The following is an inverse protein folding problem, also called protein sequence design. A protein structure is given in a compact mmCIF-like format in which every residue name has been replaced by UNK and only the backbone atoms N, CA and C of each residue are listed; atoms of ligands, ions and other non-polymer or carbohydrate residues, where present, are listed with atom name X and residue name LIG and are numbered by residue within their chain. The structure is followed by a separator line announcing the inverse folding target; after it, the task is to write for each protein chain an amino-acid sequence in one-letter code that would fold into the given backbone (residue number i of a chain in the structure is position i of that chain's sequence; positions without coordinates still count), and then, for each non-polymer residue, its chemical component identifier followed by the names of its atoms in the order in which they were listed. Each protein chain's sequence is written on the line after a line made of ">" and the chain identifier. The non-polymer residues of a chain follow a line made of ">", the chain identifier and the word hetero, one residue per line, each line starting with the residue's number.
data_IF_146535742091
#
_entry.id   IF_146535742091
#
_cell.length_a   1.000
_cell.length_b   1.000
_cell.length_c   1.000
_cell.angle_alpha   90.00
_cell.angle_beta   90.00
_cell.angle_gamma   90.00
#
_symmetry.space_group_name_H-M   'P 1'
#
loop_
_entity.id
_entity.type
_entity.pdbx_description
1 polymer ?
#
# COMPACT_ATOMS: atom_id res chain seq x y z
N UNK A 1 -9.02 18.05 26.65
CA UNK A 1 -9.25 16.30 25.76
C UNK A 1 -8.58 17.23 24.37
N UNK A 2 -9.53 18.53 23.55
CA UNK A 2 -9.10 18.61 22.42
C UNK A 2 -7.67 19.43 22.03
N UNK A 3 -7.26 20.15 22.77
CA UNK A 3 -5.99 20.51 22.99
C UNK A 3 -4.76 19.89 23.17
N UNK A 4 -5.15 18.52 23.91
CA UNK A 4 -3.79 17.18 23.60
C UNK A 4 -4.09 16.72 22.35
N UNK A 5 -5.16 16.67 22.13
CA UNK A 5 -5.47 15.75 20.23
C UNK A 5 -4.29 16.41 19.18
N UNK A 6 -4.50 18.25 19.25
CA UNK A 6 -4.08 18.98 19.03
C UNK A 6 -2.02 19.21 19.36
N UNK A 7 -2.08 18.70 19.78
CA UNK A 7 -0.90 18.82 20.77
C UNK A 7 0.14 17.56 19.33
N UNK A 8 -0.39 16.23 19.85
CA UNK A 8 0.02 15.29 19.39
C UNK A 8 0.05 15.16 17.81
N UNK A 9 -1.08 16.13 17.23
CA UNK A 9 -0.87 16.13 15.46
C UNK A 9 0.46 17.22 15.06
N UNK A 10 0.26 17.77 16.04
CA UNK A 10 1.88 19.03 16.45
C UNK A 10 2.79 17.84 16.15
N UNK A 11 3.06 17.17 17.18
CA UNK A 11 4.40 16.50 17.41
C UNK A 11 4.54 15.45 15.50
N UNK A 12 3.61 14.92 15.21
CA UNK A 12 3.38 13.78 14.07
C UNK A 12 3.57 14.97 12.84
N UNK A 13 3.14 16.12 13.06
CA UNK A 13 3.67 17.20 11.72
C UNK A 13 5.20 17.71 12.01
N UNK A 14 6.05 17.69 12.98
CA UNK A 14 7.33 17.82 13.17
C UNK A 14 7.80 17.06 12.85
N UNK A 15 7.31 15.63 12.85
CA UNK A 15 8.30 14.55 12.17
C UNK A 15 8.66 14.58 11.37
N UNK A 16 7.33 14.95 10.58
CA UNK A 16 7.06 14.59 9.07
C UNK A 16 7.85 16.37 8.25
N UNK A 17 8.31 16.94 9.20
CA UNK A 17 8.97 18.22 8.53
C UNK A 17 10.13 17.79 9.07
N UNK A 18 11.04 16.98 9.47
CA UNK A 18 12.24 16.18 8.87
C UNK A 18 12.89 15.84 7.92
N UNK A 19 13.80 16.46 7.33
CA UNK A 19 14.60 15.05 6.44
C UNK A 19 15.65 14.17 6.45
N UNK A 20 15.00 13.68 7.45
CA UNK A 20 15.43 12.42 7.90
C UNK A 20 14.82 11.55 9.18
N UNK A 21 14.37 10.09 9.23
CA UNK A 21 13.46 9.93 10.70
C UNK A 21 14.84 9.45 11.78
N UNK A 22 14.77 10.19 12.58
CA UNK A 22 15.29 9.97 14.05
C UNK A 22 15.83 8.18 14.19
N UNK A 23 17.71 7.92 14.45
CA UNK A 23 17.88 6.73 14.18
C UNK A 23 18.01 5.69 12.82
N UNK A 24 17.86 6.88 12.00
CA UNK A 24 18.40 6.41 9.92
C UNK A 24 19.90 6.79 9.70
N UNK A 25 20.10 8.13 10.56
CA UNK A 25 21.38 8.61 10.16
C UNK A 25 22.00 8.80 11.28
N UNK A 26 21.87 8.55 12.26
CA UNK A 26 22.44 8.55 14.05
C UNK A 26 22.72 7.35 14.20
N UNK A 27 24.09 6.80 14.21
CA UNK A 27 24.34 5.53 14.28
C UNK A 27 24.67 4.47 15.76
N UNK A 28 24.10 5.64 16.88
CA UNK A 28 23.62 4.58 18.49
C UNK A 28 22.42 5.00 18.96
N UNK A 29 21.05 5.59 17.56
CA UNK A 29 20.45 6.17 19.03
C UNK A 29 19.03 5.96 19.05
N UNK A 30 18.64 4.27 19.38
CA UNK A 30 18.02 4.08 20.13
C UNK A 30 17.29 4.42 21.24
N UNK A 31 18.96 5.08 21.62
CA UNK A 31 18.73 5.67 23.08
C UNK A 31 17.97 7.05 23.19
N UNK A 32 17.81 7.80 21.84
CA UNK A 32 16.89 9.35 21.66
C UNK A 32 15.26 8.75 22.09
N UNK A 33 14.92 8.14 21.22
CA UNK A 33 13.37 7.48 20.96
C UNK A 33 13.19 7.09 22.69
N UNK A 34 13.77 6.36 22.80
CA UNK A 34 13.75 5.90 24.44
C UNK A 34 14.09 6.92 25.38
N UNK A 35 14.93 8.16 25.31
CA UNK A 35 15.19 8.83 26.30
C UNK A 35 14.04 10.03 26.37
N UNK A 36 13.46 10.38 24.77
CA UNK A 36 12.34 10.92 25.18
C UNK A 36 11.03 10.29 25.85
N UNK A 37 10.84 8.99 24.92
CA UNK A 37 9.81 7.78 25.78
C UNK A 37 9.58 7.91 27.41
N UNK A 38 10.80 7.94 28.16
CA UNK A 38 11.40 8.42 29.61
C UNK A 38 11.33 9.39 29.97
N UNK A 39 11.75 10.59 28.87
CA UNK A 39 11.55 12.19 29.97
C UNK A 39 9.94 12.03 29.47
N UNK A 40 8.86 12.11 28.85
CA UNK A 40 7.56 11.44 28.59
C UNK A 40 7.02 11.27 30.04
N UNK A 41 7.72 10.15 30.07
CA UNK A 41 6.76 9.16 31.14
C UNK A 41 7.44 9.73 32.84
N UNK A 42 8.57 10.53 32.65
CA UNK A 42 9.53 11.06 33.93
C UNK A 42 8.39 12.15 33.90
N UNK A 43 7.67 13.02 33.17
CA UNK A 43 6.88 14.11 33.31
C UNK A 43 5.52 13.52 33.48
N UNK A 44 5.06 12.78 33.53
CA UNK A 44 3.87 12.27 33.10
C UNK A 44 3.54 11.93 34.79
N UNK A 45 4.69 11.17 35.60
CA UNK A 45 4.99 10.86 36.46
C UNK A 45 5.40 11.87 37.78
N UNK A 46 5.91 13.29 37.42
CA UNK A 46 6.13 14.07 37.90
C UNK A 46 4.87 14.97 38.23
N UNK A 47 3.96 14.94 36.97
CA UNK A 47 2.72 15.57 37.13
C UNK A 47 1.92 15.04 38.81
N UNK A 48 2.25 13.33 38.51
CA UNK A 48 1.15 12.64 39.45
C UNK A 48 1.59 12.96 40.93
N UNK A 49 3.08 13.00 40.91
CA UNK A 49 3.38 13.47 42.66
C UNK A 49 3.83 14.74 43.03
N UNK A 50 3.87 16.07 42.03
CA UNK A 50 3.96 16.86 42.45
C UNK A 50 2.32 17.36 42.51
N UNK A 51 2.00 17.43 43.17
CA UNK A 51 0.69 18.64 44.12
C UNK A 51 0.55 19.83 43.00
N UNK A 52 0.52 19.95 41.89
CA UNK A 52 0.78 20.91 41.13
C UNK A 52 -0.64 21.71 41.48
N UNK A 53 -0.72 23.19 42.16
CA UNK A 53 -2.22 23.57 42.27
C UNK A 53 -2.08 24.71 41.00
N UNK A 54 -1.30 24.52 40.30
CA UNK A 54 -1.69 25.78 39.08
C UNK A 54 -1.99 24.87 37.92
N UNK A 55 -3.18 25.35 37.59
CA UNK A 55 -4.12 24.12 36.29
C UNK A 55 -3.45 24.62 35.19
N UNK A 56 -2.71 25.90 34.63
CA UNK A 56 -1.56 26.43 33.41
C UNK A 56 -0.39 25.36 33.36
N UNK A 57 0.19 25.02 34.82
CA UNK A 57 1.30 24.19 34.61
C UNK A 57 0.94 22.94 33.80
N UNK A 58 -0.13 21.97 35.23
CA UNK A 58 -0.56 21.00 34.89
C UNK A 58 -0.85 20.38 33.05
N UNK A 59 -2.43 21.53 32.44
CA UNK A 59 -2.64 21.89 31.19
C UNK A 59 -0.91 21.55 29.94
N UNK A 60 0.63 22.67 30.32
CA UNK A 60 1.28 22.68 29.60
C UNK A 60 2.10 21.22 29.67
N UNK A 61 2.14 20.47 30.60
CA UNK A 61 2.81 19.00 30.99
C UNK A 61 1.73 18.69 30.00
N UNK A 62 0.58 18.32 30.19
CA UNK A 62 0.08 17.13 29.55
C UNK A 62 -0.08 17.64 27.77
N UNK A 63 -0.04 19.09 27.17
CA UNK A 63 0.15 19.10 26.14
C UNK A 63 1.60 18.93 25.40
N UNK A 64 2.65 19.08 26.43
CA UNK A 64 3.90 18.47 26.17
C UNK A 64 4.02 16.92 25.57
N UNK A 65 3.53 16.15 26.81
CA UNK A 65 3.55 15.24 27.16
C UNK A 65 2.36 14.21 25.52
N UNK A 66 1.65 15.07 25.06
CA UNK A 66 1.10 14.91 23.92
C UNK A 66 1.81 14.67 23.13
N UNK A 67 2.49 15.90 22.55
CA UNK A 67 2.50 16.52 21.33
C UNK A 67 4.29 15.48 21.10
N UNK A 68 5.12 15.16 22.16
CA UNK A 68 6.17 14.16 22.24
C UNK A 68 5.77 12.55 21.95
N UNK A 69 4.72 12.53 22.43
CA UNK A 69 3.91 11.06 22.18
C UNK A 69 3.17 11.28 20.90
N UNK A 70 3.42 12.20 20.38
CA UNK A 70 2.61 12.17 19.08
C UNK A 70 3.85 11.52 17.83
N UNK A 71 5.26 12.55 18.17
CA UNK A 71 6.66 12.59 17.47
C UNK A 71 6.82 11.49 17.66
N UNK A 72 7.10 10.30 18.66
CA UNK A 72 7.65 9.00 19.26
C UNK A 72 6.92 7.98 18.43
N UNK A 73 5.70 7.98 18.24
CA UNK A 73 4.56 7.48 17.80
C UNK A 73 4.83 7.28 16.34
N UNK A 74 4.58 8.30 15.73
CA UNK A 74 4.89 8.75 14.41
C UNK A 74 6.33 8.21 14.01
N UNK A 75 7.71 8.15 14.39
CA UNK A 75 8.87 7.98 14.16
C UNK A 75 8.59 6.46 14.17
N UNK A 76 7.95 5.27 15.13
CA UNK A 76 8.05 4.22 15.47
C UNK A 76 7.42 3.44 14.39
N UNK A 77 6.06 4.11 14.19
CA UNK A 77 5.07 3.96 12.52
C UNK A 77 5.83 3.89 11.75
N UNK A 78 7.00 5.45 11.23
CA UNK A 78 7.27 5.43 9.91
C UNK A 78 8.73 4.23 10.13
N UNK A 79 9.44 3.65 10.83
CA UNK A 79 10.58 2.95 11.09
C UNK A 79 10.06 1.46 10.86
N UNK A 80 9.13 1.34 11.56
CA UNK A 80 7.97 -0.67 11.44
C UNK A 80 7.79 -0.43 10.01
N UNK A 81 7.32 0.62 9.27
CA UNK A 81 7.06 0.42 7.87
C UNK A 81 7.94 0.44 6.85
N UNK A 82 9.19 1.22 6.91
CA UNK A 82 10.43 1.29 6.38
C UNK A 82 11.16 0.03 6.73
N UNK A 83 11.69 -0.48 7.43
CA UNK A 83 12.17 -1.64 7.71
C UNK A 83 11.76 -3.23 7.11
N UNK A 84 10.44 -2.87 6.59
CA UNK A 84 10.04 -3.88 5.35
C UNK A 84 10.81 -3.45 4.29
N UNK A 85 11.99 -3.33 3.60
CA UNK A 85 12.49 -3.10 2.79
C UNK A 85 13.60 -4.47 1.94
N UNK A 86 13.44 -3.80 0.41
CA UNK A 86 14.16 -5.35 -0.58
C UNK A 86 16.19 -4.42 0.10
N UNK A 87 16.96 -5.21 0.41
CA UNK A 87 18.01 -5.04 0.61
C UNK A 87 18.83 -4.97 -0.76
N UNK A 88 19.81 -4.22 -1.14
CA UNK A 88 20.92 -3.57 -2.04
C UNK A 88 21.16 -4.93 -3.12
N UNK A 89 22.04 -6.01 -2.10
CA UNK A 89 22.26 -7.02 -1.95
C UNK A 89 21.27 -8.16 -3.26
N UNK A 90 19.98 -7.94 -2.95
CA UNK A 90 18.99 -9.02 -3.25
C UNK A 90 18.47 -8.32 -4.73
N UNK A 91 18.65 -6.80 -5.04
CA UNK A 91 18.12 -6.69 -6.32
C UNK A 91 19.15 -7.40 -7.44
N UNK A 92 17.92 -6.94 -8.57
CA UNK A 92 18.02 -8.14 -9.80
C UNK A 92 18.76 -9.39 -9.61
N UNK A 93 18.60 -10.08 -8.58
CA UNK A 93 18.78 -11.05 -8.61
C UNK A 93 17.54 -12.10 -8.55
N UNK A 94 17.86 -13.60 -8.91
CA UNK A 94 16.65 -14.47 -8.55
C UNK A 94 16.27 -15.23 -7.61
N UNK A 95 15.17 -15.18 -6.99
CA UNK A 95 14.66 -14.95 -5.95
C UNK A 95 13.65 -16.25 -5.84
N UNK A 96 13.43 -17.68 -5.45
CA UNK A 96 12.21 -18.36 -5.32
C UNK A 96 11.44 -17.71 -3.93
N UNK A 97 10.29 -17.55 -4.99
CA UNK A 97 9.51 -17.64 -3.13
C UNK A 97 7.62 -18.52 -3.57
N UNK A 98 7.22 -18.52 -2.49
CA UNK A 98 6.13 -18.99 -2.41
C UNK A 98 5.45 -17.75 -1.77
N UNK A 99 3.82 -17.37 -2.47
CA UNK A 99 2.54 -16.12 -1.86
C UNK A 99 1.70 -16.30 -2.81
N UNK A 100 0.53 -15.18 -2.43
CA UNK A 100 -1.06 -15.18 -2.70
C UNK A 100 -0.88 -14.12 -4.11
N UNK A 101 -1.73 -14.37 -5.24
CA UNK A 101 -1.71 -12.95 -5.83
C UNK A 101 -2.77 -12.21 -5.08
N UNK A 102 -2.79 -11.00 -4.54
CA UNK A 102 -3.46 -10.33 -3.55
C UNK A 102 -4.18 -9.37 -3.76
N UNK A 103 -4.08 -8.99 -6.11
CA UNK A 103 -5.00 -8.22 -6.16
C UNK A 103 -5.98 -8.49 -7.89
N UNK A 104 -7.03 -7.84 -8.16
CA UNK A 104 -7.48 -8.06 -9.64
C UNK A 104 -6.01 -8.26 -10.44
N UNK A 105 -5.32 -9.09 -11.62
CA UNK A 105 -4.98 -8.94 -12.13
C UNK A 105 -5.16 -7.34 -13.23
N UNK A 106 -4.00 -6.82 -13.76
CA UNK A 106 -4.35 -5.66 -14.66
C UNK A 106 -3.50 -5.98 -15.57
N UNK A 107 -4.18 -6.32 -17.06
CA UNK A 107 -3.58 -6.52 -18.69
C UNK A 107 -3.23 -5.30 -18.77
N UNK A 108 -1.99 -5.01 -19.04
CA UNK A 108 -0.73 -4.29 -19.83
C UNK A 108 -1.18 -5.08 -21.38
N UNK A 109 -0.42 -4.53 -22.24
CA UNK A 109 -0.08 -4.73 -23.85
C UNK A 109 1.45 -5.45 -23.76
N UNK A 110 2.14 -5.96 -22.76
CA UNK A 110 2.90 -5.91 -22.89
C UNK A 110 3.22 -7.66 -21.74
N UNK A 111 2.07 -7.60 -20.68
CA UNK A 111 1.86 -8.61 -19.46
C UNK A 111 0.96 -8.14 -18.92
N UNK A 112 1.13 -9.25 -17.68
CA UNK A 112 -0.04 -8.77 -16.14
C UNK A 112 0.87 -8.25 -15.24
N UNK A 113 0.31 -7.75 -14.57
CA UNK A 113 0.55 -7.00 -13.20
C UNK A 113 -0.28 -7.07 -12.12
N UNK A 114 0.53 -7.63 -11.16
CA UNK A 114 -0.66 -7.71 -10.07
C UNK A 114 0.53 -7.72 -8.70
N UNK A 115 -0.37 -7.46 -7.48
CA UNK A 115 0.10 -7.49 -5.98
C UNK A 115 -0.32 -8.89 -5.70
N UNK A 116 1.50 -9.00 -4.90
CA UNK A 116 1.86 -10.49 -4.67
C UNK A 116 2.47 -10.37 -3.56
N UNK A 117 1.66 -11.41 -2.43
CA UNK A 117 1.81 -11.25 -1.08
C UNK A 117 2.99 -12.79 -0.84
N UNK A 118 3.77 -12.44 -0.34
CA UNK A 118 5.17 -13.01 -0.08
C UNK A 118 4.70 -13.92 1.56
N UNK A 119 4.63 -15.48 1.36
CA UNK A 119 4.77 -16.52 2.25
C UNK A 119 5.35 -16.72 2.77
N UNK A 120 6.08 -17.23 1.66
CA UNK A 120 7.78 -18.39 1.83
C UNK A 120 8.94 -17.56 1.11
N UNK A 121 9.80 -17.54 1.47
CA UNK A 121 10.86 -17.03 0.41
C UNK A 121 11.75 -19.03 0.55
N UNK A 122 11.83 -19.01 -0.71
CA UNK A 122 12.57 -20.76 -0.54
C UNK A 122 14.24 -20.59 -0.97
N UNK A 123 14.46 -19.36 -1.44
CA UNK A 123 15.98 -19.03 -1.77
C UNK A 123 16.76 -18.90 -0.17
N UNK A 124 17.94 -19.36 -0.06
CA UNK A 124 18.37 -19.44 1.00
C UNK A 124 18.94 -18.13 1.64
N UNK A 125 18.97 -17.39 2.57
CA UNK A 125 19.43 -16.07 3.41
C UNK A 125 18.45 -14.60 2.45
N UNK A 126 17.67 -14.90 1.88
CA UNK A 126 17.24 -13.72 0.85
C UNK A 126 16.42 -13.44 1.76
N UNK A 127 16.47 -11.90 1.46
CA UNK A 127 15.73 -11.15 2.50
C UNK A 127 14.30 -10.20 1.47
N UNK A 128 13.31 -10.50 1.81
CA UNK A 128 12.17 -10.25 0.57
C UNK A 128 10.78 -9.55 1.34
N UNK A 129 10.91 -8.33 0.41
CA UNK A 129 9.23 -7.88 1.03
C UNK A 129 8.37 -8.39 1.09
N UNK A 130 7.44 -8.10 2.34
CA UNK A 130 5.75 -9.11 2.31
C UNK A 130 5.02 -8.91 0.95
N UNK A 131 5.21 -7.48 0.27
CA UNK A 131 4.02 -6.80 -0.46
C UNK A 131 5.41 -6.55 -1.71
N UNK A 132 4.63 -7.09 -2.67
CA UNK A 132 5.66 -6.99 -3.76
C UNK A 132 4.33 -6.33 -5.07
N UNK A 133 5.04 -5.92 -5.99
CA UNK A 133 4.23 -5.51 -7.42
C UNK A 133 4.74 -6.34 -8.45
N UNK A 134 4.31 -7.36 -8.53
CA UNK A 134 4.96 -8.34 -9.81
C UNK A 134 4.67 -8.09 -11.06
N UNK A 135 5.19 -8.05 -12.13
CA UNK A 135 4.79 -7.86 -13.85
C UNK A 135 5.05 -9.88 -14.37
N UNK A 136 3.98 -9.78 -14.61
CA UNK A 136 4.45 -11.35 -15.33
C UNK A 136 4.48 -11.11 -17.38
N UNK A 137 5.17 -10.99 -17.96
CA UNK A 137 5.42 -10.16 -19.73
C UNK A 137 4.86 -11.92 -19.95
N UNK A 138 4.13 -11.30 -21.20
CA UNK A 138 3.78 -12.29 -22.27
C UNK A 138 4.79 -12.95 -22.87
N UNK A 139 4.93 -14.21 -23.42
CA UNK A 139 6.14 -14.25 -24.48
C UNK A 139 5.90 -14.09 -25.22
N UNK A 140 6.91 -13.90 -26.20
CA UNK A 140 7.62 -13.66 -28.03
C UNK A 140 6.50 -14.46 -28.90
N UNK A 141 6.40 -15.69 -28.30
CA UNK A 141 5.88 -16.97 -29.16
C UNK A 141 4.06 -16.74 -29.44
N UNK A 142 3.63 -15.33 -28.56
CA UNK A 142 2.28 -15.36 -28.20
C UNK A 142 1.40 -16.36 -27.52
N UNK A 143 1.89 -17.50 -27.09
CA UNK A 143 1.72 -18.44 -26.13
C UNK A 143 1.19 -17.68 -25.00
N UNK A 144 -0.92 -17.96 -24.82
CA UNK A 144 -1.21 -17.14 -23.82
C UNK A 144 -0.54 -18.04 -22.50
N UNK A 145 -0.15 -17.22 -21.75
CA UNK A 145 0.22 -17.35 -20.47
C UNK A 145 -0.91 -18.09 -19.51
N UNK A 146 -0.92 -18.80 -18.51
CA UNK A 146 -2.27 -19.39 -17.81
C UNK A 146 -2.28 -18.26 -16.80
N UNK A 147 -3.72 -17.97 -17.26
CA UNK A 147 -4.68 -17.12 -16.55
C UNK A 147 -4.29 -17.18 -14.95
N UNK A 148 -4.07 -15.81 -14.39
CA UNK A 148 -4.18 -16.10 -13.08
C UNK A 148 -5.00 -15.24 -11.68
N UNK A 149 -5.49 -15.43 -10.54
CA UNK A 149 -6.78 -15.07 -10.26
C UNK A 149 -6.30 -14.35 -8.64
N UNK A 150 -7.36 -14.20 -8.46
CA UNK A 150 -6.45 -13.42 -6.54
C UNK A 150 -7.18 -14.16 -6.10
N UNK A 151 -6.41 -14.64 -4.87
CA UNK A 151 -6.12 -15.86 -3.66
C UNK A 151 -5.73 -17.02 -4.20
N UNK A 152 -4.64 -17.00 -5.66
CA UNK A 152 -4.13 -18.38 -5.94
C UNK A 152 -3.14 -18.13 -5.24
N UNK A 153 -1.98 -18.90 -5.01
CA UNK A 153 -0.99 -19.65 -4.17
C UNK A 153 0.20 -20.20 -5.27
N UNK A 154 1.16 -19.13 -5.47
CA UNK A 154 1.85 -19.76 -6.34
C UNK A 154 3.16 -19.56 -5.58
N UNK A 155 4.27 -20.94 -6.13
CA UNK A 155 5.30 -20.54 -6.66
C UNK A 155 6.00 -20.09 -7.72
N UNK A 156 7.10 -19.29 -7.52
CA UNK A 156 7.24 -18.57 -8.65
C UNK A 156 9.36 -17.82 -8.11
N UNK A 157 10.15 -17.97 -9.40
CA UNK A 157 11.03 -17.14 -9.37
C UNK A 157 10.96 -15.85 -9.69
N UNK A 158 11.30 -14.70 -8.90
CA UNK A 158 10.94 -13.28 -9.14
C UNK A 158 12.71 -12.76 -9.27
N UNK A 159 12.57 -11.82 -9.76
CA UNK A 159 13.41 -11.11 -9.70
C UNK A 159 13.01 -9.24 -9.60
N UNK A 160 13.57 -9.00 -8.43
CA UNK A 160 13.46 -7.55 -7.66
C UNK A 160 13.85 -6.63 -8.05
N UNK A 161 13.71 -5.55 -7.95
CA UNK A 161 14.29 -3.95 -7.26
C UNK A 161 13.50 -3.41 -6.66
N UNK A 162 14.10 -2.35 -6.11
CA UNK A 162 13.74 -1.20 -5.13
C UNK A 162 12.61 -0.35 -5.81
N UNK A 163 12.14 -0.35 -5.22
CA UNK A 163 10.72 1.18 -6.17
C UNK A 163 12.21 2.17 -6.23
N UNK A 164 12.03 3.08 -7.17
CA UNK A 164 12.51 3.75 -7.94
C UNK A 164 11.85 4.50 -8.87
N UNK A 165 11.15 6.33 -8.80
CA UNK A 165 10.79 7.00 -9.32
C UNK A 165 11.53 7.78 -9.99
N UNK A 166 10.43 8.63 -11.29
CA UNK A 166 11.39 9.19 -12.48
C UNK A 166 11.08 10.62 -11.18
N UNK A 167 12.58 11.56 -10.97
CA UNK A 167 12.52 12.52 -10.59
C UNK A 167 12.17 14.08 -11.40
N UNK A 168 10.98 13.51 -12.22
CA UNK A 168 11.11 14.79 -12.99
C UNK A 168 10.45 16.09 -12.02
N UNK A 169 9.98 17.25 -12.29
CA UNK A 169 9.45 18.71 -11.51
C UNK A 169 7.60 18.13 -12.03
N UNK A 170 7.17 18.70 -11.15
CA UNK A 170 5.72 18.10 -10.98
C UNK A 170 5.42 16.75 -11.44
N UNK A 171 5.90 15.67 -11.87
CA UNK A 171 6.20 14.14 -12.07
C UNK A 171 5.40 13.80 -11.41
N UNK A 172 4.45 12.41 -11.46
CA UNK A 172 3.85 11.80 -10.59
C UNK A 172 5.12 10.95 -9.85
N UNK A 173 4.92 11.03 -8.57
CA UNK A 173 5.86 10.44 -7.46
C UNK A 173 5.48 9.14 -7.48
N UNK A 174 5.88 8.41 -7.83
CA UNK A 174 5.76 6.62 -7.69
C UNK A 174 6.35 5.68 -6.54
N UNK A 175 7.14 6.33 -6.26
CA UNK A 175 7.60 6.08 -4.57
C UNK A 175 6.98 6.09 -3.98
N UNK A 176 6.13 7.18 -3.71
CA UNK A 176 5.69 7.66 -2.51
C UNK A 176 4.47 6.96 -3.00
N UNK A 177 3.42 7.19 -4.05
CA UNK A 177 2.35 5.90 -4.35
C UNK A 177 2.37 4.53 -3.71
N UNK A 178 3.84 3.70 -4.11
CA UNK A 178 4.20 2.70 -3.97
C UNK A 178 4.16 2.32 -2.06
N UNK A 179 4.62 2.80 -1.48
CA UNK A 179 4.99 3.26 -0.07
C UNK A 179 3.32 3.44 0.92
N UNK A 180 2.57 4.42 -0.09
CA UNK A 180 1.18 4.72 0.46
C UNK A 180 0.76 2.93 0.20
N UNK A 181 0.51 2.55 -1.13
CA UNK A 181 -0.15 1.34 -1.51
C UNK A 181 0.41 0.12 -0.88
N UNK A 182 1.85 0.35 0.36
CA UNK A 182 2.93 -0.56 1.69
C UNK A 182 3.55 -1.65 0.14
N UNK A 183 4.18 -1.41 -0.87
CA UNK A 183 4.39 -2.16 -2.05
C UNK A 183 5.93 -1.45 -2.09
N UNK A 184 6.78 -2.27 -1.16
CA UNK A 184 8.41 -2.39 -1.18
C UNK A 184 9.19 -2.65 -1.98
N UNK A 185 8.86 -3.50 -2.87
CA UNK A 185 9.60 -4.09 -4.15
C UNK A 185 8.98 -4.03 -5.17
N UNK A 186 9.19 -4.08 -6.58
CA UNK A 186 8.64 -4.15 -7.86
C UNK A 186 9.06 -5.46 -8.57
N UNK A 187 8.86 -6.02 -9.45
CA UNK A 187 10.36 -7.15 -10.20
C UNK A 187 8.89 -7.69 -10.96
N UNK A 188 9.05 -8.83 -11.54
CA UNK A 188 8.83 -9.64 -12.57
C UNK A 188 9.08 -10.99 -12.50
N UNK A 189 8.01 -11.80 -12.73
CA UNK A 189 8.22 -13.30 -12.87
C UNK A 189 8.76 -13.61 -13.77
N UNK A 190 10.10 -14.85 -13.60
CA UNK A 190 10.97 -15.07 -14.61
C UNK A 190 10.27 -16.36 -15.67
N UNK A 191 10.71 -16.48 -16.84
CA UNK A 191 9.93 -17.55 -17.51
C UNK A 191 10.80 -18.79 -17.53
N UNK A 192 12.08 -18.30 -17.28
CA UNK A 192 12.83 -19.80 -17.47
C UNK A 192 13.02 -20.64 -16.13
N UNK A 193 12.35 -20.66 -15.42
CA UNK A 193 11.98 -21.00 -13.99
C UNK A 193 10.62 -21.77 -13.96
N UNK A 194 10.17 -23.05 -13.36
CA UNK A 194 8.67 -23.70 -13.32
C UNK A 194 8.04 -22.80 -12.29
N UNK A 195 7.17 -22.61 -12.88
CA UNK A 195 6.14 -21.68 -12.33
C UNK A 195 4.83 -23.10 -12.31
N UNK A 196 4.45 -22.79 -10.71
CA UNK A 196 4.15 -23.77 -10.21
C UNK A 196 2.80 -23.59 -9.24
N UNK A 197 1.82 -23.46 -9.27
CA UNK A 197 0.43 -23.17 -8.49
C UNK A 197 0.57 -24.51 -8.07
N UNK A 198 0.44 -23.84 -6.49
CA UNK A 198 -0.02 -24.72 -5.63
C UNK A 198 -1.44 -24.83 -5.33
N UNK A 199 -2.45 -23.74 -5.60
CA UNK A 199 -3.55 -24.00 -4.98
C UNK A 199 -4.07 -22.77 -4.64
N UNK A 200 -5.27 -23.03 -3.50
CA UNK A 200 -5.89 -21.85 -3.39
C UNK A 200 -5.08 -21.40 -1.96
N UNK A 201 -4.93 -20.06 -1.19
CA UNK A 201 -4.69 -19.34 -0.31
C UNK A 201 -5.47 -19.78 1.03
N UNK A 202 -5.10 -19.74 2.30
CA UNK A 202 -5.91 -19.98 3.36
C UNK A 202 -7.21 -18.61 3.08
N UNK A 203 -8.44 -18.86 3.67
CA UNK A 203 -9.76 -17.82 3.60
C UNK A 203 -8.80 -16.64 4.59
N UNK A 204 -8.95 -15.40 3.45
CA UNK A 204 -8.80 -14.04 4.03
C UNK A 204 -9.79 -12.97 3.12
N UNK A 205 -10.85 -12.28 4.47
CA UNK A 205 -11.92 -11.10 3.54
C UNK A 205 -10.91 -10.46 2.50
N UNK A 206 -9.88 -10.15 2.59
CA UNK A 206 -9.38 -9.40 1.61
C UNK A 206 -9.25 -10.19 0.04
N UNK A 207 -8.57 -11.50 0.68
CA UNK A 207 -8.47 -12.11 -0.82
C UNK A 207 -10.31 -11.94 -1.49
N UNK A 208 -11.03 -12.58 -0.78
CA UNK A 208 -12.25 -12.71 -1.04
C UNK A 208 -12.94 -11.37 -1.90
N UNK A 209 -12.64 -10.59 -1.21
CA UNK A 209 -13.31 -9.07 -1.87
C UNK A 209 -12.53 -8.86 -3.12
N UNK A 210 -11.37 -9.42 -3.63
CA UNK A 210 -10.45 -9.54 -4.71
C UNK A 210 -11.12 -10.26 -5.80
N UNK A 211 -11.59 -11.80 -4.75
CA UNK A 211 -11.90 -12.84 -5.96
C UNK A 211 -13.62 -12.20 -6.04
N UNK A 212 -14.29 -11.86 -5.28
CA UNK A 212 -15.69 -11.15 -5.24
C UNK A 212 -15.88 -10.13 -7.05
N UNK A 213 -14.65 -8.89 -6.91
CA UNK A 213 -14.19 -7.91 -7.50
C UNK A 213 -14.37 -8.65 -8.94
N UNK A 214 -13.25 -10.02 -9.16
CA UNK A 214 -12.68 -10.18 -10.59
C UNK A 214 -14.32 -11.01 -11.05
N UNK A 215 -15.32 -12.14 -10.17
CA UNK A 215 -15.88 -12.32 -10.60
C UNK A 215 -17.52 -11.48 -11.23
N UNK A 216 -17.28 -10.09 -10.41
CA UNK A 216 -18.09 -8.88 -11.13
C UNK A 216 -18.20 -8.84 -12.58
N UNK A 217 -16.26 -8.43 -12.41
CA UNK A 217 -15.80 -7.86 -13.32
C UNK A 217 -15.89 -9.07 -15.00
N UNK A 218 -15.82 -10.09 -14.49
CA UNK A 218 -16.18 -10.96 -15.70
C UNK A 218 -17.67 -11.65 -16.24
N UNK A 219 -18.50 -11.36 -15.14
CA UNK A 219 -19.90 -11.21 -15.49
C UNK A 219 -20.16 -10.02 -16.21
N UNK A 220 -19.64 -8.91 -15.69
CA UNK A 220 -20.00 -7.36 -16.62
C UNK A 220 -19.65 -7.65 -18.11
N UNK A 221 -18.16 -8.28 -18.10
CA UNK A 221 -17.53 -8.21 -19.57
C UNK A 221 -18.20 -9.40 -20.12
N UNK A 222 -18.90 -10.75 -20.09
CA UNK A 222 -19.36 -11.23 -20.38
C UNK A 222 -20.72 -10.86 -20.91
N UNK A 223 -21.51 -9.66 -20.31
CA UNK A 223 -22.82 -9.13 -20.73
C UNK A 223 -22.99 -7.86 -21.26
N UNK A 224 -21.49 -7.01 -21.35
CA UNK A 224 -21.59 -6.00 -22.07
C UNK A 224 -20.57 -5.83 -23.07
N UNK A 225 -20.23 -6.94 -23.29
CA UNK A 225 -18.77 -7.11 -24.20
C UNK A 225 -18.96 -6.04 -25.80
N UNK A 226 -20.42 -5.47 -26.31
CA UNK A 226 -21.18 -4.96 -27.16
C UNK A 226 -20.98 -3.17 -26.52
N UNK A 227 -21.24 -3.07 -25.35
CA UNK A 227 -21.70 -1.93 -25.54
C UNK A 227 -20.31 -0.58 -25.28
N UNK A 228 -20.93 0.00 -25.52
CA UNK A 228 -19.27 1.25 -26.34
C UNK A 228 -18.91 1.85 -24.32
N UNK A 229 -19.73 1.56 -23.19
CA UNK A 229 -18.87 2.08 -22.27
C UNK A 229 -18.73 1.44 -20.92
N UNK A 230 -18.76 -0.04 -21.62
CA UNK A 230 -18.61 -1.53 -20.58
C UNK A 230 -17.61 -1.29 -19.50
N UNK A 231 -16.23 -0.57 -20.16
CA UNK A 231 -15.76 -0.22 -18.69
C UNK A 231 -15.86 1.02 -17.78
N UNK A 232 -16.55 1.76 -18.38
CA UNK A 232 -16.96 3.10 -17.27
C UNK A 232 -17.81 1.97 -16.04
N UNK A 233 -18.65 1.33 -16.80
CA UNK A 233 -20.02 0.74 -15.50
C UNK A 233 -19.20 0.04 -14.80
N UNK A 234 -17.99 -0.80 -15.50
CA UNK A 234 -17.21 -1.67 -14.97
C UNK A 234 -16.44 -0.72 -13.22
N UNK A 235 -15.99 0.28 -13.80
CA UNK A 235 -15.22 0.85 -13.30
C UNK A 235 -15.69 1.53 -11.77
N UNK A 236 -17.30 1.99 -12.27
CA UNK A 236 -18.17 2.32 -11.34
C UNK A 236 -18.57 1.29 -10.53
N UNK A 237 -18.65 0.35 -11.22
CA UNK A 237 -19.48 -1.15 -9.75
C UNK A 237 -18.49 -1.56 -8.74
N UNK A 238 -17.37 -1.17 -9.72
CA UNK A 238 -15.91 -2.49 -8.96
C UNK A 238 -15.00 -1.36 -8.50
N UNK A 239 -14.73 -0.35 -9.07
CA UNK A 239 -13.54 0.22 -8.93
C UNK A 239 -12.25 0.14 -9.93
N UNK A 240 -12.50 -0.71 -11.15
CA UNK A 240 -11.32 -1.19 -12.14
C UNK A 240 -11.55 -0.13 -13.14
N UNK A 241 -10.33 0.92 -13.09
CA UNK A 241 -10.56 1.71 -14.15
C UNK A 241 -9.56 1.29 -15.17
N UNK A 242 -9.13 0.22 -14.93
CA UNK A 242 -7.81 -0.41 -16.04
C UNK A 242 -8.21 -0.62 -17.20
N UNK A 243 -9.37 -1.05 -17.65
CA UNK A 243 -10.39 -0.80 -18.71
C UNK A 243 -10.45 0.33 -19.75
N UNK A 244 -10.71 1.52 -19.18
CA UNK A 244 -10.75 2.27 -19.78
C UNK A 244 -9.94 3.54 -20.68
N UNK A 245 -10.35 3.17 -21.80
CA UNK A 245 -9.51 3.97 -23.00
C UNK A 245 -9.08 5.21 -22.79
N UNK A 246 -7.73 5.31 -23.07
CA UNK A 246 -6.92 6.94 -23.22
C UNK A 246 -8.04 7.91 -23.57
N UNK A 247 -8.17 7.84 -24.89
CA UNK A 247 -8.91 8.73 -25.20
C UNK A 247 -10.56 9.31 -24.33
N UNK A 248 -11.31 8.35 -23.69
CA UNK A 248 -12.32 8.26 -22.79
C UNK A 248 -11.74 9.35 -21.31
N UNK A 249 -10.63 9.03 -20.78
CA UNK A 249 -10.04 9.63 -19.92
C UNK A 249 -10.02 11.02 -20.37
N UNK A 250 -9.29 11.26 -22.10
CA UNK A 250 -8.66 12.72 -21.73
C UNK A 250 -10.32 13.58 -22.06
N UNK A 251 -11.45 12.62 -22.94
CA UNK A 251 -12.73 13.45 -22.81
C UNK A 251 -13.19 14.01 -21.18
N UNK A 252 -13.14 12.60 -20.57
CA UNK A 252 -13.79 13.33 -18.68
C UNK A 252 -12.43 14.20 -18.34
N UNK A 253 -11.30 14.13 -18.39
CA UNK A 253 -10.74 15.28 -17.92
C UNK A 253 -11.11 16.60 -18.48
N UNK A 254 -11.51 16.90 -19.78
CA UNK A 254 -11.62 18.19 -20.53
C UNK A 254 -13.10 18.41 -20.36
N UNK A 255 -14.28 17.68 -19.58
CA UNK A 255 -15.48 17.63 -19.32
C UNK A 255 -15.75 17.76 -18.19
N UNK A 256 -14.50 17.80 -17.18
CA UNK A 256 -14.61 17.96 -15.62
C UNK A 256 -15.03 16.12 -14.97
N UNK A 257 -15.71 15.56 -15.66
CA UNK A 257 -16.39 14.31 -15.19
C UNK A 257 -15.13 13.21 -14.60
N UNK A 258 -13.95 13.60 -14.97
CA UNK A 258 -12.90 12.12 -14.25
C UNK A 258 -12.68 11.99 -13.19
N UNK A 259 -13.11 13.23 -11.87
CA UNK A 259 -13.57 13.25 -10.69
C UNK A 259 -14.85 12.43 -10.30
N UNK A 260 -15.54 12.43 -10.39
CA UNK A 260 -17.12 11.73 -10.75
C UNK A 260 -16.54 10.25 -10.65
N UNK A 261 -15.87 9.39 -12.22
CA UNK A 261 -15.36 8.11 -12.21
C UNK A 261 -14.66 7.66 -10.61
N UNK A 262 -13.69 8.60 -10.37
CA UNK A 262 -12.29 8.57 -9.52
C UNK A 262 -13.30 7.81 -8.19
N UNK A 263 -14.30 8.88 -7.69
CA UNK A 263 -14.73 8.70 -6.71
C UNK A 263 -16.26 8.29 -6.50
N UNK A 264 -16.59 8.04 -7.38
CA UNK A 264 -18.13 7.89 -7.42
C UNK A 264 -18.40 6.23 -6.74
N UNK A 265 -17.79 5.60 -7.21
CA UNK A 265 -17.56 4.52 -7.03
C UNK A 265 -17.99 4.17 -5.66
N UNK A 266 -17.39 4.71 -4.40
CA UNK A 266 -17.58 4.49 -3.11
C UNK A 266 -18.85 5.29 -2.68
N UNK A 267 -19.23 6.51 -3.55
CA UNK A 267 -20.79 6.68 -3.11
C UNK A 267 -22.08 6.28 -3.63
N UNK A 268 -21.68 5.88 -4.99
CA UNK A 268 -22.65 5.08 -5.25
C UNK A 268 -22.75 3.68 -4.53
N UNK A 269 -22.00 3.32 -4.28
CA UNK A 269 -21.80 1.82 -3.10
C UNK A 269 -22.79 2.13 -1.61
N UNK A 270 -22.02 3.62 -1.10
CA UNK A 270 -22.75 4.10 0.23
C UNK A 270 -24.47 4.56 -0.10
N UNK A 271 -24.58 4.91 -0.99
CA UNK A 271 -25.63 5.38 -1.66
C UNK A 271 -27.05 3.81 -1.47
N UNK A 272 -26.34 3.36 -2.54
CA UNK A 272 -27.23 1.90 -2.47
C UNK A 272 -27.22 1.68 -1.80
N UNK A 273 -26.21 1.10 -0.74
CA UNK A 273 -26.48 0.66 0.58
C UNK A 273 -27.15 1.05 1.42
N UNK A 274 -27.80 2.32 1.55
CA UNK A 274 -28.66 2.82 2.53
C UNK A 274 -29.63 2.46 1.63
N UNK A 275 -30.10 2.95 0.32
CA UNK A 275 -31.61 2.38 0.15
C UNK A 275 -31.88 0.82 0.36
N UNK A 276 -31.04 0.13 0.28
CA UNK A 276 -31.18 -1.01 0.48
C UNK A 276 -31.11 -1.84 2.30
N UNK A 277 -31.02 -0.80 3.40
CA UNK A 277 -30.92 -0.61 4.38
C UNK A 277 -32.07 -0.49 4.69
N UNK A 278 -33.31 0.23 3.99
CA UNK A 278 -34.04 0.73 4.65
C UNK A 278 -35.44 -0.15 4.09
#
# INVERSE_FOLDING_TARGET
>A
MRLAILSFAVGVWLLQSQDALPGAAWPESSSWTLGLGAFAVGLFLANKFLALSQLVIRRAIVLCVAGVAGFVWAALFAQYRLSDSLPVEWESKDIEVIGVVASMPTFGEHGVRFRFDVEKILTPQAVVPRHLSLSWYFKRDGVRQTPIHPGERWRWSVRLKRPHGNANPHGFDFEAWLLEQNMRATGYVRDKSAHQRIGMANFSVRYAVEQARESIRSQMHATLQHQRYSSVLIALAIGDQSAIAQADWDLFWQTGIGHLISISGLHVTMVAGLIFSI
#
